data_IF_524430517415
#
_entry.id   IF_524430517415
#
_cell.length_a   1.000
_cell.length_b   1.000
_cell.length_c   1.000
_cell.angle_alpha   90.00
_cell.angle_beta   90.00
_cell.angle_gamma   90.00
#
_symmetry.space_group_name_H-M   'P 1'
#
loop_
_entity.id
_entity.type
_entity.pdbx_description
1 polymer ?
#
# COMPACT_ATOMS: atom_id res chain seq x y z
N UNK A 1 -3.35 -25.91 -5.27
CA UNK A 1 -3.92 -25.29 -4.21
C UNK A 1 -5.29 -24.87 -4.76
N UNK A 2 -6.38 -24.54 -4.35
CA UNK A 2 -7.50 -23.04 -4.66
C UNK A 2 -7.02 -21.90 -4.74
N UNK A 3 -7.38 -21.34 -5.46
CA UNK A 3 -6.97 -19.94 -5.41
C UNK A 3 -7.26 -19.11 -4.08
N UNK A 4 -7.73 -19.40 -3.59
CA UNK A 4 -8.34 -18.45 -2.45
C UNK A 4 -8.12 -18.59 -1.09
N UNK A 5 -7.17 -20.14 -0.89
CA UNK A 5 -6.61 -20.11 0.21
C UNK A 5 -4.77 -19.93 0.17
N UNK A 6 -4.60 -19.69 -1.22
CA UNK A 6 -3.19 -18.87 -1.49
C UNK A 6 -3.23 -17.36 -1.60
N UNK A 7 -4.93 -16.96 -2.02
CA UNK A 7 -4.86 -15.55 -1.88
C UNK A 7 -4.57 -14.91 -0.79
N UNK A 8 -5.39 -15.66 0.73
CA UNK A 8 -5.54 -15.35 2.03
C UNK A 8 -3.84 -15.58 2.86
N UNK A 9 -3.55 -16.73 2.70
CA UNK A 9 -1.66 -16.66 2.80
C UNK A 9 -1.21 -15.34 2.68
N UNK A 10 -0.57 -15.10 0.68
CA UNK A 10 -0.28 -14.68 0.54
C UNK A 10 -0.31 -12.64 0.70
N UNK A 11 -1.76 -12.73 1.04
CA UNK A 11 -2.70 -11.43 1.38
C UNK A 11 -2.02 -11.09 2.78
N UNK A 12 -2.14 -12.10 3.46
CA UNK A 12 -1.90 -11.70 5.26
C UNK A 12 -0.39 -11.80 5.08
N UNK A 13 0.33 -12.58 4.38
CA UNK A 13 2.04 -12.43 4.75
C UNK A 13 2.58 -11.09 3.99
N UNK A 14 1.71 -10.34 2.71
CA UNK A 14 2.11 -8.81 2.26
C UNK A 14 1.37 -8.08 3.35
N UNK A 15 0.26 -7.95 3.67
CA UNK A 15 -0.26 -6.83 4.70
C UNK A 15 0.77 -6.43 6.09
N UNK A 16 1.25 -8.10 6.37
CA UNK A 16 2.06 -8.27 7.80
C UNK A 16 3.59 -6.99 7.40
N UNK A 17 3.81 -8.08 6.12
CA UNK A 17 5.18 -6.92 5.49
C UNK A 17 4.97 -5.79 5.14
N UNK A 18 4.21 -5.30 4.50
CA UNK A 18 3.65 -4.01 4.63
C UNK A 18 3.39 -3.02 5.96
N UNK A 19 2.80 -3.75 6.83
CA UNK A 19 2.24 -2.78 8.27
C UNK A 19 3.62 -2.48 8.99
N UNK A 20 4.67 -3.32 8.84
CA UNK A 20 6.04 -2.88 9.24
C UNK A 20 6.63 -2.10 8.60
N UNK A 21 7.47 -1.90 7.29
CA UNK A 21 7.89 -1.67 6.19
C UNK A 21 7.45 -0.15 6.51
N UNK A 22 5.63 -0.07 6.06
CA UNK A 22 5.02 0.93 6.13
C UNK A 22 5.16 1.84 7.25
N UNK A 23 4.69 1.22 8.05
CA UNK A 23 5.08 1.75 9.98
C UNK A 23 6.68 2.71 10.33
N UNK A 24 7.87 1.82 9.69
CA UNK A 24 8.76 2.42 9.40
C UNK A 24 9.09 3.70 8.27
N UNK A 25 8.36 3.10 7.43
CA UNK A 25 7.96 4.80 5.65
C UNK A 25 7.55 5.90 6.36
N UNK A 26 6.41 5.40 7.52
CA UNK A 26 5.44 7.26 8.01
C UNK A 26 5.90 7.84 9.11
N UNK A 27 6.30 6.79 9.89
CA UNK A 27 6.63 7.01 11.46
C UNK A 27 8.10 7.56 11.55
N UNK A 28 8.94 7.59 10.30
CA UNK A 28 10.38 8.00 10.49
C UNK A 28 10.32 9.51 11.11
N UNK A 29 11.63 10.21 11.47
CA UNK A 29 11.41 11.27 12.18
C UNK A 29 10.83 11.92 11.18
N UNK A 30 11.55 12.39 9.96
CA UNK A 30 11.22 13.21 9.03
C UNK A 30 9.87 13.03 8.28
N UNK A 31 9.76 11.70 8.31
CA UNK A 31 8.03 12.11 7.53
C UNK A 31 7.17 12.55 8.63
N UNK A 32 6.75 11.57 9.93
CA UNK A 32 6.08 12.18 10.97
C UNK A 32 6.28 13.76 11.24
N UNK A 33 7.38 14.18 11.00
CA UNK A 33 7.75 15.56 11.48
C UNK A 33 7.02 17.11 10.62
N UNK A 34 6.64 16.09 9.00
CA UNK A 34 5.82 16.74 8.07
C UNK A 34 4.38 16.60 8.20
N UNK A 35 3.95 15.68 8.58
CA UNK A 35 2.79 14.93 9.23
C UNK A 35 1.93 16.15 10.62
N UNK A 36 2.48 15.79 11.18
CA UNK A 36 2.99 16.52 12.26
C UNK A 36 2.22 18.71 12.21
N UNK A 37 3.23 19.46 11.07
CA UNK A 37 3.52 20.11 10.97
C UNK A 37 1.73 20.60 10.31
N UNK A 38 1.19 19.09 9.17
CA UNK A 38 0.43 19.74 8.47
C UNK A 38 -1.47 19.20 9.34
N UNK A 39 -1.35 19.05 10.64
CA UNK A 39 -2.71 18.16 11.53
C UNK A 39 -3.67 19.07 11.32
N UNK A 40 -3.37 20.11 11.17
CA UNK A 40 -4.48 21.43 11.19
C UNK A 40 -5.32 21.23 10.17
N UNK A 41 -4.96 20.82 8.77
CA UNK A 41 -4.85 21.35 7.33
C UNK A 41 -6.71 20.39 7.28
N UNK A 42 -7.87 21.03 6.84
CA UNK A 42 -8.78 20.38 6.72
C UNK A 42 -9.16 19.04 5.87
N UNK A 43 -8.52 18.77 4.97
CA UNK A 43 -8.51 17.91 4.28
C UNK A 43 -7.99 16.63 5.28
N UNK A 44 -7.53 16.70 6.64
CA UNK A 44 -6.58 15.46 7.60
C UNK A 44 -7.90 15.48 8.39
N UNK A 45 -8.57 13.93 7.98
CA UNK A 45 -9.56 13.17 9.45
C UNK A 45 -8.67 13.28 10.54
N UNK A 46 -9.13 14.12 11.77
CA UNK A 46 -8.65 13.54 13.26
C UNK A 46 -9.29 12.36 13.59
N UNK A 47 -8.49 11.33 14.47
CA UNK A 47 -8.90 10.50 15.05
C UNK A 47 -8.69 10.27 16.46
N UNK A 48 -9.48 9.93 16.68
CA UNK A 48 -9.73 10.18 18.23
C UNK A 48 -8.84 9.31 19.37
N UNK A 49 -7.88 8.51 18.70
CA UNK A 49 -7.17 7.13 19.68
C UNK A 49 -6.39 6.58 18.44
N UNK A 50 -4.86 6.78 18.68
CA UNK A 50 -3.80 5.62 17.91
C UNK A 50 -4.34 4.02 17.62
N UNK A 51 -4.47 3.90 18.82
CA UNK A 51 -4.59 1.76 18.89
C UNK A 51 -5.98 1.94 17.67
N UNK A 52 -7.05 2.89 18.17
CA UNK A 52 -8.22 2.22 16.87
C UNK A 52 -7.95 2.54 15.54
N UNK A 53 -7.04 3.84 15.24
CA UNK A 53 -6.79 4.43 14.09
C UNK A 53 -5.67 2.95 13.42
N UNK A 54 -4.81 2.13 14.02
CA UNK A 54 -3.76 1.63 13.82
C UNK A 54 -4.41 0.47 13.50
N UNK A 55 -5.47 -0.19 14.29
CA UNK A 55 -6.42 -1.57 14.19
C UNK A 55 -7.04 -1.27 12.89
N UNK A 56 -7.79 0.11 12.35
CA UNK A 56 -8.32 0.42 10.66
C UNK A 56 -7.62 0.29 10.19
N UNK A 57 -6.33 0.83 9.88
CA UNK A 57 -5.42 0.65 9.02
C UNK A 57 -4.68 -0.72 8.56
N UNK A 58 -4.51 -1.41 9.36
CA UNK A 58 -4.24 -2.65 9.37
C UNK A 58 -5.39 -3.36 8.60
N UNK A 59 -6.56 -3.67 9.23
CA UNK A 59 -7.59 -4.07 8.44
C UNK A 59 -8.01 -4.20 7.08
N UNK A 60 -7.88 -2.37 6.83
CA UNK A 60 -7.94 -1.80 5.23
C UNK A 60 -7.18 -2.51 4.60
N UNK A 61 -5.86 -2.85 5.04
CA UNK A 61 -4.00 -3.36 4.43
C UNK A 61 -4.41 -4.95 3.90
N UNK A 62 -5.00 -4.97 4.93
CA UNK A 62 -5.13 -6.63 4.91
C UNK A 62 -6.19 -7.17 4.06
N UNK A 63 -7.55 -6.35 3.83
CA UNK A 63 -8.21 -6.11 2.79
C UNK A 63 -8.11 -5.84 1.36
N UNK A 64 -7.02 -4.81 1.42
CA UNK A 64 -6.20 -4.33 -0.19
C UNK A 64 -5.67 -5.66 -0.52
N UNK A 65 -4.19 -5.89 0.46
CA UNK A 65 -3.59 -7.21 0.16
C UNK A 65 -4.27 -8.73 -0.38
N UNK A 66 -5.23 -8.96 0.45
CA UNK A 66 -5.98 -9.91 -0.16
C UNK A 66 -6.32 -9.99 -1.47
N UNK A 67 -7.08 -8.70 -1.66
CA UNK A 67 -7.70 -8.40 -3.30
C UNK A 67 -6.87 -8.37 -3.92
N UNK A 68 -5.61 -7.55 -4.32
CA UNK A 68 -4.45 -7.50 -4.89
C UNK A 68 -3.76 -8.98 -4.82
N UNK A 69 -4.05 -9.95 -3.68
CA UNK A 69 -2.95 -11.31 -4.07
C UNK A 69 -4.14 -12.22 -4.91
N UNK A 70 -5.59 -12.20 -5.06
CA UNK A 70 -6.69 -12.82 -6.27
C UNK A 70 -6.32 -11.88 -7.64
N UNK A 71 -6.11 -11.18 -7.44
CA UNK A 71 -5.65 -10.08 -8.81
C UNK A 71 -3.97 -10.41 -9.44
N UNK A 72 -2.99 -10.40 -8.58
CA UNK A 72 -1.87 -11.10 -8.89
C UNK A 72 -2.24 -12.77 -9.53
N UNK A 73 -2.45 -13.77 -8.82
CA UNK A 73 -2.91 -15.30 -9.15
C UNK A 73 -3.19 -15.03 -10.49
N UNK A 74 -4.67 -14.52 -10.58
CA UNK A 74 -5.05 -14.57 -12.27
C UNK A 74 -4.32 -13.61 -13.14
N UNK A 75 -3.50 -12.40 -12.65
CA UNK A 75 -2.26 -12.35 -13.69
C UNK A 75 -1.04 -12.99 -13.96
N UNK A 76 -0.73 -13.85 -12.96
CA UNK A 76 0.49 -14.75 -13.25
C UNK A 76 0.98 -15.21 -14.09
N UNK A 77 0.56 -15.96 -15.29
CA UNK A 77 1.12 -16.27 -16.13
C UNK A 77 1.09 -15.48 -17.39
N UNK A 78 0.60 -14.44 -17.38
CA UNK A 78 0.94 -13.36 -18.08
C UNK A 78 2.17 -12.36 -17.88
N UNK A 79 2.54 -12.69 -16.77
CA UNK A 79 3.77 -11.85 -15.84
C UNK A 79 5.41 -12.58 -15.99
N UNK A 80 6.04 -11.22 -16.32
CA UNK A 80 7.92 -12.71 -16.69
C UNK A 80 7.85 -13.42 -15.46
N UNK A 81 8.98 -14.19 -16.45
CA UNK A 81 9.01 -15.54 -15.30
C UNK A 81 10.06 -14.92 -14.61
N UNK A 82 10.34 -15.59 -13.08
CA UNK A 82 10.71 -15.13 -12.22
C UNK A 82 10.51 -14.52 -11.40
N UNK A 83 10.92 -14.27 -10.01
CA UNK A 83 10.36 -13.70 -8.69
C UNK A 83 10.54 -12.16 -8.93
N UNK A 84 11.98 -11.85 -9.38
CA UNK A 84 12.07 -10.65 -9.03
C UNK A 84 11.44 -9.77 -10.08
N UNK A 85 11.86 -10.11 -11.94
CA UNK A 85 10.85 -9.51 -12.75
C UNK A 85 8.85 -9.58 -12.98
N UNK A 86 8.39 -10.67 -12.33
CA UNK A 86 7.56 -10.70 -12.09
C UNK A 86 7.07 -9.65 -10.97
N UNK A 87 7.66 -9.80 -9.50
CA UNK A 87 7.17 -8.79 -8.81
C UNK A 87 7.08 -7.13 -8.82
N UNK A 88 8.00 -6.88 -9.68
CA UNK A 88 8.89 -5.43 -10.62
C UNK A 88 7.38 -5.35 -11.63
N UNK A 89 7.12 -6.30 -12.19
CA UNK A 89 6.04 -6.05 -13.14
C UNK A 89 4.73 -5.78 -12.39
N UNK A 90 4.17 -6.60 -11.60
CA UNK A 90 2.67 -6.58 -10.83
C UNK A 90 3.01 -5.15 -9.67
N UNK A 91 4.31 -4.90 -8.91
CA UNK A 91 4.23 -3.56 -8.52
C UNK A 91 3.81 -2.22 -9.56
N UNK A 92 4.25 -2.42 -10.63
CA UNK A 92 3.99 -1.40 -11.37
C UNK A 92 2.29 -1.23 -11.82
N UNK A 93 1.80 -2.54 -12.43
CA UNK A 93 0.56 -2.31 -12.21
C UNK A 93 -0.48 -2.09 -10.90
N UNK A 94 -0.01 -2.21 -9.65
CA UNK A 94 -0.59 -1.76 -8.32
C UNK A 94 -0.22 -0.22 -8.19
N UNK A 95 0.81 0.34 -8.96
CA UNK A 95 1.41 1.57 -8.79
C UNK A 95 0.33 2.13 -9.84
N UNK A 96 0.18 1.88 -10.96
CA UNK A 96 -1.16 2.63 -11.83
C UNK A 96 -2.26 2.31 -11.54
N UNK A 97 -3.12 1.23 -10.88
CA UNK A 97 -4.04 1.13 -10.50
C UNK A 97 -4.81 1.42 -8.97
N UNK A 98 -3.73 1.74 -8.29
CA UNK A 98 -3.98 2.03 -7.04
C UNK A 98 -3.53 3.79 -6.58
N UNK A 99 -1.89 3.40 -6.57
CA UNK A 99 -1.45 4.87 -6.35
C UNK A 99 -1.31 6.23 -7.10
N UNK A 100 -1.35 5.99 -8.87
CA UNK A 100 -2.08 6.68 -9.92
C UNK A 100 -3.47 8.09 -9.11
N UNK A 101 -4.32 6.77 -9.60
CA UNK A 101 -5.43 7.53 -9.29
C UNK A 101 -5.87 7.90 -8.21
N UNK A 102 -5.59 7.41 -6.87
CA UNK A 102 -5.79 7.99 -5.58
C UNK A 102 -5.08 9.41 -5.55
N UNK A 103 -3.60 9.47 -5.84
CA UNK A 103 -3.08 10.39 -6.33
C UNK A 103 -3.24 12.29 -6.85
N UNK A 104 -4.08 11.27 -8.08
CA UNK A 104 -4.68 12.34 -8.94
C UNK A 104 -5.93 13.10 -8.05
N UNK A 105 -6.97 12.19 -7.21
CA UNK A 105 -8.08 12.30 -6.68
C UNK A 105 -7.77 13.05 -5.34
N UNK A 106 -6.65 13.16 -4.95
CA UNK A 106 -6.22 13.67 -3.41
C UNK A 106 -5.67 14.89 -4.61
N UNK A 107 -5.02 15.32 -5.54
CA UNK A 107 -4.27 15.89 -6.31
C UNK A 107 -5.47 17.45 -6.81
N UNK A 108 -6.41 16.88 -7.63
CA UNK A 108 -7.58 17.45 -8.33
C UNK A 108 -8.39 18.18 -7.33
N UNK A 109 -9.10 16.89 -6.25
CA UNK A 109 -10.11 17.31 -5.45
C UNK A 109 -10.42 17.56 -4.12
N UNK A 110 -9.29 17.77 -3.51
CA UNK A 110 -9.16 18.53 -2.27
C UNK A 110 -8.13 19.17 -1.88
N UNK A 111 -8.02 19.72 -0.72
CA UNK A 111 -7.15 21.00 -0.05
C UNK A 111 -6.10 19.67 0.41
N UNK A 112 -5.63 18.80 -0.26
CA UNK A 112 -4.55 17.61 0.60
C UNK A 112 -3.12 18.78 0.39
N UNK A 113 -2.12 18.77 1.29
CA UNK A 113 -1.38 19.75 1.36
C UNK A 113 -0.22 18.96 0.42
N UNK A 114 0.15 19.44 -0.42
CA UNK A 114 1.10 18.80 -1.36
C UNK A 114 2.43 18.17 -1.02
N UNK A 115 3.09 18.21 0.03
CA UNK A 115 4.32 17.76 0.65
C UNK A 115 3.79 16.38 0.77
N UNK A 116 2.80 16.18 1.53
CA UNK A 116 1.77 14.68 2.13
C UNK A 116 1.28 14.64 0.83
N UNK A 117 1.18 14.65 0.18
CA UNK A 117 0.60 14.01 -1.04
C UNK A 117 2.04 13.55 -1.91
N UNK A 118 3.23 14.26 -1.67
CA UNK A 118 4.15 13.58 -2.67
C UNK A 118 4.53 11.91 -1.62
N UNK A 119 4.62 12.62 -0.62
CA UNK A 119 4.94 11.66 0.53
C UNK A 119 4.14 9.75 0.33
N UNK A 120 2.65 10.48 -0.23
CA UNK A 120 1.81 9.39 -0.08
C UNK A 120 2.03 8.58 -1.54
N UNK A 121 2.65 9.81 -2.59
CA UNK A 121 2.85 8.73 -3.87
C UNK A 121 3.94 7.65 -3.72
N UNK A 122 5.22 8.49 -3.22
CA UNK A 122 6.38 7.78 -2.96
C UNK A 122 6.18 6.50 -2.52
N UNK A 123 6.25 6.47 -0.98
CA UNK A 123 5.37 5.73 0.09
C UNK A 123 4.88 4.84 -0.11
N UNK A 124 3.57 5.05 -1.07
CA UNK A 124 2.19 4.19 -1.69
C UNK A 124 3.69 3.10 -3.12
N UNK A 125 4.14 4.00 -3.50
CA UNK A 125 4.70 3.28 -4.47
C UNK A 125 5.99 2.29 -3.90
N UNK A 126 6.49 2.92 -3.02
CA UNK A 126 7.67 1.43 -2.44
C UNK A 126 6.71 0.24 -1.81
N UNK A 127 5.66 0.86 -1.03
CA UNK A 127 4.74 -0.26 -0.31
C UNK A 127 4.08 -1.18 -2.15
N UNK A 128 3.66 -0.76 -3.00
CA UNK A 128 2.82 -1.69 -4.11
C UNK A 128 4.55 -2.38 -4.39
N UNK A 129 5.41 -2.18 -4.70
CA UNK A 129 6.57 -3.24 -5.02
C UNK A 129 7.44 -3.72 -3.72
N UNK A 130 6.32 -3.71 -2.57
CA UNK A 130 7.29 -4.51 -1.24
C UNK A 130 6.27 -5.90 -1.56
N UNK A 131 4.79 -5.13 -1.79
CA UNK A 131 3.67 -6.26 -1.53
C UNK A 131 3.73 -7.22 -2.70
N UNK A 132 4.07 -6.44 -3.87
CA UNK A 132 4.14 -7.44 -5.06
C UNK A 132 5.36 -8.51 -5.11
N UNK A 133 6.58 -8.49 -4.45
CA UNK A 133 7.72 -8.63 -4.59
C UNK A 133 7.52 -9.99 -3.34
N UNK A 134 7.11 -9.43 -2.07
CA UNK A 134 6.25 -10.26 -1.27
C UNK A 134 5.38 -11.60 -2.26
N UNK A 135 4.27 -10.96 -3.24
CA UNK A 135 3.60 -12.04 -3.81
C UNK A 135 4.35 -12.89 -4.54
N UNK A 136 5.53 -12.49 -5.16
CA UNK A 136 6.16 -13.33 -6.25
C UNK A 136 7.19 -14.11 -5.50
N UNK A 137 7.34 -14.08 -4.34
CA UNK A 137 7.91 -15.03 -3.64
C UNK A 137 7.04 -16.17 -3.02
N UNK A 138 6.18 -16.12 -2.11
CA UNK A 138 5.05 -16.16 -1.32
C UNK A 138 4.11 -17.34 -2.11
N UNK A 139 3.76 -16.76 -3.11
CA UNK A 139 2.20 -17.68 -4.18
C UNK A 139 2.42 -17.48 -5.53
#
# INVERSE_FOLDING_TARGET
MSILPLALWGGFVASVVWFILGGALYMNPFTAKIYHNAENAPALKKWPGVPKYLGLMYLSSLIECILAAIVYLVMKSVLPVGPIPRGLAFGLVLIAVRIVPRFLDMWMQTTYPNRLLWIEGINGSIGSFIIALTYAYVI
#
